data_IF_335889908494
#
_entry.id   IF_335889908494
#
_cell.length_a   1.000
_cell.length_b   1.000
_cell.length_c   1.000
_cell.angle_alpha   90.00
_cell.angle_beta   90.00
_cell.angle_gamma   90.00
#
_symmetry.space_group_name_H-M   'P 1'
#
loop_
_entity.id
_entity.type
_entity.pdbx_description
1 polymer ?
#
# COMPACT_ATOMS: atom_id res chain seq x y z
N UNK A 1 33.98 -36.97 10.82
CA UNK A 1 34.90 -35.52 10.71
C UNK A 1 34.55 -34.34 11.28
N UNK A 2 34.72 -34.05 11.85
CA UNK A 2 34.44 -32.23 12.27
C UNK A 2 35.17 -31.11 11.83
N UNK A 3 34.36 -30.96 10.55
CA UNK A 3 35.40 -29.77 9.88
C UNK A 3 34.97 -28.37 10.53
N UNK A 4 35.83 -28.17 11.93
CA UNK A 4 35.78 -26.99 12.73
C UNK A 4 36.63 -25.68 11.64
N UNK A 5 35.89 -25.23 11.14
CA UNK A 5 36.02 -23.73 10.51
C UNK A 5 37.42 -22.95 11.48
N UNK A 6 38.30 -22.73 10.47
CA UNK A 6 39.33 -22.63 11.77
C UNK A 6 39.16 -20.99 11.84
N UNK A 7 39.79 -20.02 13.11
CA UNK A 7 39.43 -18.53 13.03
C UNK A 7 39.59 -17.42 11.85
N UNK A 8 40.64 -17.44 11.57
CA UNK A 8 41.09 -17.42 10.03
C UNK A 8 39.80 -17.24 8.77
N UNK A 9 38.65 -18.71 8.66
CA UNK A 9 38.16 -19.11 7.39
C UNK A 9 36.85 -17.91 7.87
N UNK A 10 36.62 -17.53 9.47
CA UNK A 10 35.64 -16.91 10.18
C UNK A 10 35.75 -15.83 9.97
N UNK A 11 36.97 -15.19 10.39
CA UNK A 11 37.31 -13.54 9.61
C UNK A 11 36.94 -13.64 8.35
N UNK A 12 37.62 -13.94 7.62
CA UNK A 12 37.55 -13.76 5.70
C UNK A 12 36.40 -13.99 5.65
N UNK A 13 35.39 -15.05 6.02
CA UNK A 13 34.04 -15.00 5.47
C UNK A 13 33.03 -13.83 6.17
N UNK A 14 33.55 -12.68 7.42
CA UNK A 14 32.79 -11.73 8.61
C UNK A 14 33.13 -10.47 7.49
N UNK A 15 34.15 -10.94 6.66
CA UNK A 15 34.59 -9.23 6.01
C UNK A 15 33.49 -9.13 4.91
N UNK A 16 33.21 -10.05 3.78
CA UNK A 16 32.40 -9.55 3.10
C UNK A 16 31.19 -9.36 3.44
N UNK A 17 30.29 -10.43 4.39
CA UNK A 17 29.21 -10.25 4.91
C UNK A 17 28.86 -8.78 5.69
N UNK A 18 29.90 -7.76 6.19
CA UNK A 18 29.97 -6.93 6.51
C UNK A 18 29.28 -5.89 5.54
N UNK A 19 30.19 -6.02 4.36
CA UNK A 19 29.61 -5.24 3.57
C UNK A 19 28.41 -5.05 2.68
N UNK A 20 27.90 -6.66 2.51
CA UNK A 20 26.36 -6.50 2.23
C UNK A 20 25.57 -6.22 2.99
N UNK A 21 26.07 -6.67 4.61
CA UNK A 21 24.65 -5.63 5.24
C UNK A 21 24.96 -4.31 5.24
N UNK A 22 25.55 -3.57 4.93
CA UNK A 22 25.73 -2.01 4.61
C UNK A 22 25.01 -1.39 3.40
N UNK A 23 25.49 -2.84 2.75
CA UNK A 23 24.93 -1.82 1.28
C UNK A 23 23.43 -2.65 0.87
N UNK A 24 22.90 -3.38 1.64
CA UNK A 24 21.60 -3.74 1.59
C UNK A 24 20.64 -2.98 2.73
N UNK A 25 21.16 -2.33 3.49
CA UNK A 25 20.78 -1.40 4.74
C UNK A 25 20.54 -0.29 4.18
N UNK A 26 21.58 0.76 2.81
CA UNK A 26 21.53 1.49 2.22
C UNK A 26 20.33 1.48 1.46
N UNK A 27 20.04 0.34 0.32
CA UNK A 27 18.88 -0.12 -0.35
C UNK A 27 17.95 0.67 0.09
N UNK A 28 17.59 -0.35 1.56
CA UNK A 28 16.43 -0.50 2.22
C UNK A 28 15.67 1.12 2.95
N UNK A 29 16.86 1.78 2.89
CA UNK A 29 16.68 3.37 4.16
C UNK A 29 16.53 4.13 2.72
N UNK A 30 16.95 3.85 1.17
CA UNK A 30 16.88 4.75 0.05
C UNK A 30 15.41 4.49 -0.45
N UNK A 31 14.66 3.31 -0.66
CA UNK A 31 13.63 2.63 -0.79
C UNK A 31 12.45 3.08 0.07
N UNK A 32 13.12 3.16 1.37
CA UNK A 32 11.95 3.41 2.18
C UNK A 32 11.97 5.41 1.91
N UNK A 33 12.86 5.99 1.89
CA UNK A 33 13.12 7.48 1.60
C UNK A 33 11.88 7.83 0.45
N UNK A 34 12.20 6.97 -0.63
CA UNK A 34 11.86 7.61 -1.71
C UNK A 34 9.79 7.03 -1.83
N UNK A 35 9.82 5.79 -1.18
CA UNK A 35 8.17 5.85 -0.31
C UNK A 35 7.72 7.02 0.17
N UNK A 36 8.43 7.60 1.27
CA UNK A 36 7.84 8.22 2.07
C UNK A 36 7.88 9.81 1.39
N UNK A 37 8.38 10.08 0.24
CA UNK A 37 8.86 11.48 -0.31
C UNK A 37 7.14 11.18 -1.07
N UNK A 38 7.17 9.75 -2.02
CA UNK A 38 5.78 9.77 -2.63
C UNK A 38 4.67 10.18 -1.80
N UNK A 39 4.11 9.39 -0.92
CA UNK A 39 3.54 9.81 0.22
C UNK A 39 3.56 10.64 0.53
N UNK A 40 4.39 11.42 1.06
CA UNK A 40 3.84 13.03 1.01
C UNK A 40 3.67 14.33 0.16
N UNK A 41 4.07 13.56 -1.31
CA UNK A 41 3.57 14.65 -1.75
C UNK A 41 2.50 14.29 -2.70
N UNK A 42 2.04 13.12 -2.35
CA UNK A 42 0.05 12.82 -2.90
C UNK A 42 -0.78 13.08 -1.77
N UNK A 43 0.00 13.39 -0.73
CA UNK A 43 -0.99 13.89 0.63
C UNK A 43 -0.89 15.46 0.59
N UNK A 44 0.21 16.05 0.34
CA UNK A 44 0.40 17.56 -0.15
C UNK A 44 -0.75 17.81 -0.75
N UNK A 45 -0.79 16.71 -2.08
CA UNK A 45 -1.82 17.45 -3.60
C UNK A 45 -3.13 17.31 -2.99
N UNK A 46 -3.48 16.41 -1.99
CA UNK A 46 -4.82 15.87 -1.37
C UNK A 46 -5.19 16.63 -0.65
N UNK A 47 -4.71 17.49 0.31
CA UNK A 47 -4.63 18.93 1.49
C UNK A 47 -4.97 19.94 0.24
N UNK A 48 -4.10 19.80 -0.62
CA UNK A 48 -4.55 21.39 -1.85
C UNK A 48 -5.75 21.61 -2.15
N UNK A 49 -6.50 19.81 -2.54
CA UNK A 49 -7.47 20.23 -3.51
C UNK A 49 -8.86 20.06 -2.52
N UNK A 50 -8.52 19.54 -1.04
CA UNK A 50 -9.63 19.79 -0.22
C UNK A 50 -9.55 21.31 0.66
N UNK A 51 -8.37 22.13 0.49
CA UNK A 51 -8.39 23.25 0.68
C UNK A 51 -9.15 23.89 0.06
N UNK A 52 -9.36 24.09 -1.54
CA UNK A 52 -10.00 24.45 -2.35
C UNK A 52 -11.43 24.39 -2.63
N UNK A 53 -11.68 22.36 -2.43
CA UNK A 53 -12.82 22.74 -2.45
C UNK A 53 -13.72 23.12 -0.99
N UNK A 54 -12.93 23.51 0.01
CA UNK A 54 -13.59 24.18 1.46
C UNK A 54 -13.75 25.55 0.85
N UNK A 55 -12.73 26.10 0.38
CA UNK A 55 -12.99 27.49 0.02
C UNK A 55 -14.06 27.56 -0.51
N UNK A 56 -14.27 27.04 -1.83
CA UNK A 56 -14.93 26.93 -2.94
C UNK A 56 -16.99 26.72 -1.32
N UNK A 57 -17.09 26.17 -0.97
CA UNK A 57 -18.43 25.79 0.04
C UNK A 57 -18.55 27.01 0.47
N UNK A 58 -17.10 27.37 1.06
CA UNK A 58 -17.69 28.79 2.11
C UNK A 58 -17.94 30.11 1.16
N UNK A 59 -17.17 30.04 0.00
CA UNK A 59 -17.94 30.52 -1.16
C UNK A 59 -19.41 30.60 -1.66
N UNK A 60 -19.74 29.43 -1.69
CA UNK A 60 -21.03 29.33 -1.97
C UNK A 60 -21.72 29.22 -0.88
N UNK A 61 -21.50 29.59 0.56
CA UNK A 61 -22.32 30.25 1.55
C UNK A 61 -22.25 31.62 1.65
N UNK A 62 -20.81 32.11 1.35
CA UNK A 62 -21.34 33.41 1.90
C UNK A 62 -21.72 34.19 0.74
N UNK A 63 -21.67 33.88 -0.50
CA UNK A 63 -21.99 34.70 -1.63
C UNK A 63 -23.69 34.27 -1.67
N UNK A 64 -24.53 33.58 -1.01
CA UNK A 64 -25.81 33.15 -1.01
C UNK A 64 -26.74 34.03 -1.14
N UNK A 65 -27.42 34.70 -1.81
CA UNK A 65 -28.90 35.57 -1.90
C UNK A 65 -30.14 34.56 -1.38
N UNK A 66 -30.09 34.66 0.00
CA UNK A 66 -31.57 33.59 0.39
C UNK A 66 -32.45 33.66 -0.37
N UNK A 67 -33.09 32.53 -0.42
CA UNK A 67 -34.51 31.91 -1.58
C UNK A 67 -34.53 30.53 -2.14
N UNK A 68 -35.37 30.43 -2.84
CA UNK A 68 -36.43 28.93 -3.35
C UNK A 68 -35.07 28.50 -4.80
N UNK A 69 -34.13 29.28 -5.02
CA UNK A 69 -33.34 29.15 -6.00
C UNK A 69 -32.15 28.01 -5.28
N UNK A 70 -31.94 27.62 -4.14
CA UNK A 70 -31.28 26.74 -3.71
C UNK A 70 -31.77 25.58 -3.20
N UNK A 71 -33.04 25.05 -2.93
CA UNK A 71 -33.71 23.54 -3.52
C UNK A 71 -33.27 22.90 -4.47
N UNK A 72 -32.70 23.38 -5.58
CA UNK A 72 -32.50 23.10 -7.14
C UNK A 72 -30.90 23.14 -7.10
N UNK A 73 -30.38 23.28 -6.57
CA UNK A 73 -28.80 23.16 -6.49
C UNK A 73 -27.79 22.25 -5.37
N UNK A 74 -29.19 21.82 -4.10
CA UNK A 74 -28.58 21.03 -3.24
C UNK A 74 -28.75 19.73 -3.41
N UNK A 75 -29.38 19.06 -4.47
CA UNK A 75 -29.22 17.54 -4.78
C UNK A 75 -27.34 17.55 -5.89
N UNK A 76 -27.19 18.91 -6.51
CA UNK A 76 -25.77 18.86 -7.23
C UNK A 76 -24.75 18.72 -6.18
N UNK A 77 -25.07 19.95 -5.01
CA UNK A 77 -23.82 19.47 -4.41
C UNK A 77 -23.85 17.91 -3.19
N UNK A 78 -25.17 17.75 -3.25
CA UNK A 78 -24.85 16.77 -2.10
C UNK A 78 -24.25 15.25 -3.36
N UNK A 79 -24.54 15.77 -5.06
CA UNK A 79 -23.64 14.39 -6.20
C UNK A 79 -22.28 15.10 -5.55
N UNK A 80 -21.97 15.99 -5.65
CA UNK A 80 -20.52 16.31 -5.74
C UNK A 80 -19.74 16.27 -4.81
N UNK A 81 -20.50 16.11 -3.63
CA UNK A 81 -19.69 15.90 -2.15
C UNK A 81 -19.96 14.38 -2.09
N UNK A 82 -20.50 13.85 -1.89
CA UNK A 82 -20.89 12.27 -1.93
C UNK A 82 -20.05 11.71 -3.76
N UNK A 83 -20.12 11.97 -4.45
CA UNK A 83 -19.57 11.32 -5.74
C UNK A 83 -17.93 11.44 -6.36
N UNK A 84 -17.00 11.19 -5.17
CA UNK A 84 -15.90 11.65 -4.88
C UNK A 84 -14.42 10.60 -5.77
N UNK A 85 -14.99 10.25 -6.94
CA UNK A 85 -14.18 9.05 -8.13
C UNK A 85 -12.63 8.76 -7.47
N UNK A 86 -11.90 10.01 -7.21
CA UNK A 86 -10.62 9.92 -6.76
C UNK A 86 -10.13 9.46 -5.45
N UNK A 87 -11.34 9.17 -3.88
CA UNK A 87 -11.13 8.94 -3.24
C UNK A 87 -11.36 7.59 -3.28
N UNK A 88 -12.02 7.30 -3.81
CA UNK A 88 -12.83 5.68 -4.16
C UNK A 88 -11.81 4.89 -4.51
N UNK A 89 -11.30 5.51 -5.49
CA UNK A 89 -9.98 4.92 -6.65
C UNK A 89 -8.71 5.22 -5.57
N UNK A 90 -8.39 6.26 -4.39
CA UNK A 90 -7.63 5.78 -3.86
C UNK A 90 -7.52 4.86 -2.91
N UNK A 91 -8.62 5.07 -2.08
CA UNK A 91 -8.77 3.70 -1.15
C UNK A 91 -8.59 2.13 -2.08
N UNK A 92 -9.54 1.84 -3.42
CA UNK A 92 -8.88 0.97 -3.95
C UNK A 92 -7.77 0.48 -4.09
N UNK A 93 -6.95 1.54 -4.16
CA UNK A 93 -5.66 1.45 -4.29
C UNK A 93 -4.92 0.74 -3.11
N UNK A 94 -5.25 1.17 -2.25
CA UNK A 94 -4.67 0.93 -1.08
C UNK A 94 -5.14 0.02 -0.51
N UNK A 95 -6.42 -0.64 -0.68
CA UNK A 95 -7.10 -1.86 -0.13
C UNK A 95 -5.92 -2.78 -1.29
N UNK A 96 -5.91 -2.30 -2.07
CA UNK A 96 -4.98 -3.35 -3.14
C UNK A 96 -3.36 -3.53 -2.61
N UNK A 97 -2.68 -2.71 -2.26
CA UNK A 97 -1.54 -2.80 -1.80
C UNK A 97 -1.63 -3.15 -0.10
N UNK A 98 -2.21 -2.81 0.65
CA UNK A 98 -2.72 -3.85 1.74
C UNK A 98 -2.41 -5.42 1.08
N UNK A 99 -3.29 -6.08 0.73
CA UNK A 99 -3.55 -7.27 0.07
C UNK A 99 -2.16 -8.01 -0.18
N UNK A 100 -1.76 -6.93 -1.45
CA UNK A 100 -0.54 -7.32 -1.83
C UNK A 100 0.66 -7.57 -0.90
N UNK A 101 1.00 -6.78 0.29
CA UNK A 101 1.52 -7.12 1.34
C UNK A 101 1.22 -8.17 1.98
N UNK A 102 0.42 -8.46 2.51
CA UNK A 102 -0.43 -9.80 3.31
C UNK A 102 -0.45 -10.94 1.89
N UNK A 103 -0.18 -10.85 0.36
CA UNK A 103 0.26 -11.88 -0.23
C UNK A 103 1.63 -12.53 -0.03
N UNK A 104 2.57 -11.19 -0.16
CA UNK A 104 3.81 -11.34 0.23
C UNK A 104 3.79 -12.38 1.85
N UNK A 105 3.72 -12.01 2.25
CA UNK A 105 3.72 -12.54 4.22
C UNK A 105 3.61 -14.13 3.57
N UNK A 106 2.28 -14.47 3.43
CA UNK A 106 1.71 -15.67 2.88
C UNK A 106 2.24 -16.25 2.33
N UNK A 107 3.52 -16.14 1.40
CA UNK A 107 4.61 -16.25 0.02
C UNK A 107 5.34 -16.87 1.33
N UNK A 108 5.92 -16.02 1.75
CA UNK A 108 6.96 -15.68 2.57
C UNK A 108 7.05 -16.77 3.59
N UNK A 109 5.76 -17.27 4.67
CA UNK A 109 5.56 -18.34 5.39
C UNK A 109 5.74 -19.75 4.89
N UNK A 110 4.79 -19.45 3.18
CA UNK A 110 5.10 -20.92 2.41
C UNK A 110 6.46 -20.66 2.06
N UNK A 111 7.37 -20.73 1.75
CA UNK A 111 8.88 -20.81 2.16
C UNK A 111 9.88 -21.14 2.91
N UNK A 112 9.02 -20.60 4.22
CA UNK A 112 9.78 -21.26 5.64
C UNK A 112 9.13 -22.60 5.72
N UNK A 113 8.01 -22.55 5.65
CA UNK A 113 7.79 -24.21 5.94
C UNK A 113 8.28 -25.09 5.20
N UNK A 114 8.00 -24.79 4.02
CA UNK A 114 8.74 -26.11 2.85
C UNK A 114 10.35 -26.39 3.34
N UNK A 115 10.48 -25.12 3.42
CA UNK A 115 12.32 -25.43 3.69
C UNK A 115 12.63 -26.22 4.80
N UNK A 116 11.53 -25.97 6.12
CA UNK A 116 11.46 -26.53 7.43
C UNK A 116 10.91 -27.83 7.22
N UNK A 117 10.53 -28.76 6.92
CA UNK A 117 9.82 -29.76 6.59
C UNK A 117 8.28 -29.59 7.31
N UNK A 118 7.72 -29.21 7.62
CA UNK A 118 6.31 -28.79 7.79
C UNK A 118 5.28 -29.94 6.85
N UNK A 119 5.08 -30.31 7.70
CA UNK A 119 3.35 -31.06 6.79
C UNK A 119 2.84 -30.50 5.55
N UNK A 120 3.22 -31.62 4.41
CA UNK A 120 2.56 -31.06 3.19
C UNK A 120 1.01 -30.19 2.97
N UNK A 121 0.47 -30.93 3.98
CA UNK A 121 -0.99 -29.80 3.72
C UNK A 121 -1.19 -28.36 4.27
N UNK A 122 0.20 -27.78 5.32
CA UNK A 122 -0.04 -26.73 5.92
C UNK A 122 0.67 -25.71 4.79
N UNK A 123 1.70 -26.15 4.08
CA UNK A 123 2.38 -25.57 2.92
C UNK A 123 1.58 -25.45 1.37
N UNK A 124 0.53 -26.69 1.27
CA UNK A 124 -0.86 -26.39 0.46
C UNK A 124 -1.45 -24.72 0.51
N UNK A 125 -1.60 -24.48 2.20
CA UNK A 125 -2.47 -23.68 2.16
C UNK A 125 -2.02 -22.20 2.36
N UNK A 126 -0.89 -22.00 2.91
CA UNK A 126 -0.26 -20.95 2.54
C UNK A 126 -0.27 -20.56 1.33
N UNK A 127 0.33 -21.36 -0.05
CA UNK A 127 0.11 -21.36 -1.29
C UNK A 127 -0.68 -20.71 -1.68
N UNK A 128 -1.82 -21.58 -1.81
CA UNK A 128 -3.19 -21.08 -1.74
C UNK A 128 -3.76 -19.72 -1.34
N UNK A 129 -3.77 -19.16 -0.48
CA UNK A 129 -3.97 -18.08 0.27
C UNK A 129 -3.21 -16.64 -0.60
N UNK A 130 -1.97 -17.12 -0.53
CA UNK A 130 -1.29 -16.48 -1.27
C UNK A 130 -1.35 -15.84 -2.48
N UNK A 131 -1.89 -16.94 -3.29
CA UNK A 131 -2.32 -16.66 -5.07
C UNK A 131 -3.64 -16.51 -4.91
N UNK A 132 -4.44 -16.45 -3.91
CA UNK A 132 -5.74 -16.17 -3.89
C UNK A 132 -5.89 -14.27 -3.64
N UNK A 133 -5.10 -14.20 -2.62
CA UNK A 133 -4.48 -12.92 -2.07
C UNK A 133 -4.21 -11.77 -3.12
N UNK A 134 -2.95 -12.52 -3.76
CA UNK A 134 -2.77 -12.10 -5.17
C UNK A 134 -3.89 -11.73 -6.19
N UNK A 135 -4.58 -12.45 -6.46
CA UNK A 135 -5.36 -12.67 -7.82
C UNK A 135 -6.77 -11.40 -6.95
N UNK A 136 -7.06 -11.57 -5.75
CA UNK A 136 -7.87 -10.34 -5.13
C UNK A 136 -7.09 -8.96 -5.07
N UNK A 137 -5.37 -8.70 -4.72
CA UNK A 137 -5.17 -7.07 -5.31
C UNK A 137 -4.97 -6.99 -6.34
N UNK A 138 -5.08 -7.52 -7.60
CA UNK A 138 -5.18 -7.61 -9.16
C UNK A 138 -7.26 -6.94 -9.49
N UNK A 139 -7.77 -7.95 -9.27
CA UNK A 139 -9.34 -7.64 -9.28
C UNK A 139 -9.42 -6.07 -8.58
N UNK A 140 -8.86 -5.73 -7.14
CA UNK A 140 -9.46 -3.97 -6.76
C UNK A 140 -8.85 -2.95 -7.55
N UNK A 141 -7.80 -3.48 -8.43
CA UNK A 141 -7.01 -2.47 -9.17
C UNK A 141 -7.54 -2.36 -10.24
N UNK A 142 -7.88 -3.24 -11.08
CA UNK A 142 -8.62 -3.50 -12.13
C UNK A 142 -9.95 -3.10 -11.99
N UNK A 143 -10.72 -3.53 -10.88
CA UNK A 143 -12.26 -3.05 -10.93
C UNK A 143 -11.58 -1.57 -10.41
N UNK A 144 -11.97 -0.41 -11.50
CA UNK A 144 -12.25 0.94 -11.17
C UNK A 144 -13.88 1.37 -10.17
N UNK A 145 -13.73 0.77 -8.84
CA UNK A 145 -14.64 1.16 -7.90
C UNK A 145 -15.69 0.69 -8.12
N UNK A 146 -16.22 -0.73 -8.91
CA UNK A 146 -17.23 -1.90 -9.10
C UNK A 146 -17.71 -2.16 -7.58
N UNK A 147 -17.92 -1.32 -6.08
CA UNK A 147 -18.92 -1.12 -5.00
C UNK A 147 -19.86 -0.33 -5.17
N UNK A 148 -21.30 -0.28 -5.25
CA UNK A 148 -22.73 0.29 -5.26
C UNK A 148 -22.66 1.15 -4.09
#
# INVERSE_FOLDING_TARGET
MNYEMTTKQLLDAAEPASRYVSAATAELITGLANAVRQLTEQRDALVADNWNLRDVLRQLITARPGGVYFNKWEPLIFKALNETPAIAAAFSSLRADGVAMFAAEMSTQHTKLQSGGYFDRQVLIYAKVSDMAESFARQLRDSKGAHS
#
